data_IF_769927114742
#
_entry.id   IF_769927114742
#
_cell.length_a   1.000
_cell.length_b   1.000
_cell.length_c   1.000
_cell.angle_alpha   90.00
_cell.angle_beta   90.00
_cell.angle_gamma   90.00
#
_symmetry.space_group_name_H-M   'P 1'
#
loop_
_entity.id
_entity.type
_entity.pdbx_description
1 polymer ?
#
# COMPACT_ATOMS: atom_id res chain seq x y z
N UNK A 1 22.85 -3.84 34.28
CA UNK A 1 22.18 -2.13 34.99
C UNK A 1 20.93 -2.54 34.75
N UNK A 2 20.15 -1.99 36.32
CA UNK A 2 18.48 -2.33 35.72
C UNK A 2 18.47 -1.00 35.25
N UNK A 3 17.33 -1.14 34.45
CA UNK A 3 16.78 -0.35 33.91
C UNK A 3 15.72 0.23 34.18
N UNK A 4 16.25 1.61 34.94
CA UNK A 4 15.37 2.86 35.39
C UNK A 4 13.93 2.58 34.81
N UNK A 5 12.78 1.94 35.46
CA UNK A 5 11.43 2.12 34.60
C UNK A 5 11.12 3.94 34.15
N UNK A 6 11.54 4.28 33.24
CA UNK A 6 10.77 4.91 32.41
C UNK A 6 9.82 5.63 32.95
N UNK A 7 8.99 6.38 33.67
CA UNK A 7 8.03 7.16 33.89
C UNK A 7 7.65 7.92 33.05
N UNK A 8 7.01 7.64 31.94
CA UNK A 8 6.30 8.63 31.00
C UNK A 8 5.36 10.20 31.60
N UNK A 9 4.59 9.36 32.23
CA UNK A 9 3.77 11.13 33.05
C UNK A 9 4.46 11.71 33.45
N UNK A 10 5.19 10.82 34.76
CA UNK A 10 6.45 12.30 35.23
C UNK A 10 7.30 12.77 34.59
N UNK A 11 7.60 12.24 33.19
CA UNK A 11 8.26 12.96 31.92
C UNK A 11 8.08 14.21 31.00
N UNK A 12 6.19 13.68 30.76
CA UNK A 12 5.68 14.88 30.29
C UNK A 12 5.06 16.22 31.14
N UNK A 13 4.75 15.69 32.40
CA UNK A 13 4.47 16.86 33.61
C UNK A 13 5.71 17.42 34.67
N UNK A 14 7.07 17.14 34.39
CA UNK A 14 7.83 17.30 35.18
C UNK A 14 8.22 19.26 34.35
N UNK A 15 9.02 19.73 35.33
CA UNK A 15 9.37 21.09 34.94
C UNK A 15 10.35 20.95 34.48
N UNK A 16 10.79 20.04 34.48
CA UNK A 16 12.51 19.51 34.20
C UNK A 16 13.34 20.21 33.00
N UNK A 17 14.37 19.81 32.62
CA UNK A 17 14.90 20.27 31.08
C UNK A 17 14.39 19.46 30.39
N UNK A 18 14.53 19.85 29.23
CA UNK A 18 13.54 19.18 27.71
C UNK A 18 14.07 19.77 26.48
N UNK A 19 14.81 18.10 26.26
CA UNK A 19 15.47 18.45 24.95
C UNK A 19 15.51 17.50 24.23
N UNK A 20 16.18 17.29 22.90
CA UNK A 20 16.67 16.48 22.10
C UNK A 20 16.85 15.05 22.38
N UNK A 21 17.75 14.41 23.62
CA UNK A 21 17.83 13.59 24.13
C UNK A 21 16.98 12.97 24.26
N UNK A 22 16.04 13.63 25.28
CA UNK A 22 14.66 13.49 26.13
C UNK A 22 13.70 12.70 25.15
N UNK A 23 13.24 13.54 24.00
CA UNK A 23 12.45 12.70 22.86
C UNK A 23 12.71 11.87 22.49
N UNK A 24 14.26 11.51 22.02
CA UNK A 24 14.80 9.98 21.29
C UNK A 24 14.68 8.94 22.46
N UNK A 25 14.67 9.75 23.65
CA UNK A 25 14.41 8.53 25.04
C UNK A 25 12.95 8.13 25.33
N UNK A 26 12.14 8.80 24.94
CA UNK A 26 10.28 9.14 24.75
C UNK A 26 9.93 7.90 23.81
N UNK A 27 10.42 7.79 22.94
CA UNK A 27 10.56 7.39 21.61
C UNK A 27 10.98 6.07 21.53
N UNK A 28 12.03 5.84 22.68
CA UNK A 28 12.43 4.31 22.67
C UNK A 28 11.41 3.25 23.69
N UNK A 29 11.49 4.65 24.97
CA UNK A 29 10.28 3.89 25.85
C UNK A 29 9.24 3.42 25.35
N UNK A 30 8.28 4.08 24.48
CA UNK A 30 7.51 3.44 23.27
C UNK A 30 7.80 2.45 22.55
N UNK A 31 8.72 2.38 21.50
CA UNK A 31 9.27 1.66 20.82
C UNK A 31 9.55 0.18 21.65
N UNK A 32 9.75 0.13 22.67
CA UNK A 32 10.06 -1.07 23.77
C UNK A 32 8.65 -1.55 24.16
N UNK A 33 7.58 -0.77 24.22
CA UNK A 33 6.28 -0.86 25.28
C UNK A 33 5.39 -0.04 25.06
N UNK A 34 4.64 -0.42 23.42
CA UNK A 34 3.71 0.37 23.02
C UNK A 34 2.79 0.59 24.17
N UNK A 35 2.35 0.46 25.29
CA UNK A 35 1.09 0.34 25.91
C UNK A 35 1.79 1.76 26.47
N UNK A 36 2.92 2.31 26.83
CA UNK A 36 3.38 3.93 26.78
C UNK A 36 2.65 4.99 26.23
N UNK A 37 2.46 4.21 24.85
CA UNK A 37 1.62 5.55 24.34
C UNK A 37 0.76 5.95 24.52
N UNK A 38 -0.50 5.24 25.16
CA UNK A 38 -1.77 5.90 26.01
C UNK A 38 -1.32 6.30 26.85
N UNK A 39 -0.11 6.11 28.10
CA UNK A 39 0.16 7.29 29.03
C UNK A 39 0.65 8.01 28.56
N UNK A 40 1.60 8.31 27.46
CA UNK A 40 2.13 9.40 26.68
C UNK A 40 0.54 10.57 26.49
N UNK A 41 -0.37 9.75 25.76
CA UNK A 41 -2.06 10.56 25.03
C UNK A 41 -2.53 11.11 26.37
N UNK A 42 -2.29 10.26 27.74
CA UNK A 42 -3.06 10.86 28.77
C UNK A 42 -2.45 11.58 29.57
N UNK A 43 -1.16 11.96 29.78
CA UNK A 43 -0.13 12.55 30.13
C UNK A 43 0.04 14.12 29.38
N UNK A 44 -0.48 14.20 27.85
CA UNK A 44 -0.42 15.17 27.38
C UNK A 44 -2.02 16.22 27.53
N UNK A 45 -3.13 15.25 27.92
CA UNK A 45 -4.32 15.76 28.03
C UNK A 45 -4.33 16.33 29.74
N UNK A 46 -3.89 15.77 30.70
CA UNK A 46 -3.28 16.56 31.94
C UNK A 46 -2.39 17.91 31.33
N UNK A 47 -1.46 18.00 30.93
CA UNK A 47 -0.56 18.90 30.50
C UNK A 47 -1.52 20.10 29.68
N UNK A 48 -2.53 19.50 28.48
CA UNK A 48 -3.34 20.54 28.06
C UNK A 48 -4.39 21.05 29.15
N UNK A 49 -4.74 20.51 30.26
CA UNK A 49 -5.75 21.00 31.64
C UNK A 49 -4.82 22.21 32.17
N UNK A 50 -3.63 22.44 32.07
CA UNK A 50 -2.75 23.77 32.89
C UNK A 50 -3.38 25.24 32.02
N UNK A 51 -3.72 25.66 32.79
CA UNK A 51 -4.11 27.25 32.17
C UNK A 51 -2.80 28.03 31.85
N UNK A 52 -1.93 28.69 32.59
CA UNK A 52 -0.89 29.55 32.86
C UNK A 52 0.20 28.88 32.75
N UNK A 53 0.85 27.83 31.51
CA UNK A 53 1.48 27.00 30.73
C UNK A 53 2.83 27.99 30.88
N UNK A 54 4.13 27.65 31.59
CA UNK A 54 5.46 28.54 31.69
C UNK A 54 5.83 27.88 29.85
N UNK A 55 6.67 28.93 29.13
CA UNK A 55 7.27 28.98 27.61
C UNK A 55 7.59 27.45 27.32
N UNK A 56 8.28 27.16 28.33
CA UNK A 56 9.32 25.73 28.15
C UNK A 56 7.87 24.65 28.29
N UNK A 57 7.04 24.49 29.24
CA UNK A 57 5.43 23.58 28.88
C UNK A 57 5.10 24.26 28.13
N UNK A 58 4.93 24.58 27.62
CA UNK A 58 4.28 24.58 25.88
C UNK A 58 5.28 24.32 25.14
N UNK A 59 6.75 24.20 24.91
CA UNK A 59 7.62 23.38 24.00
C UNK A 59 6.94 22.25 24.21
N UNK A 60 7.58 21.65 25.25
CA UNK A 60 7.42 19.78 26.06
C UNK A 60 6.00 19.57 25.24
N UNK A 61 4.73 20.48 25.52
CA UNK A 61 3.69 20.02 25.11
C UNK A 61 3.14 20.05 23.50
N UNK A 62 3.99 20.81 22.84
CA UNK A 62 4.17 20.95 21.34
C UNK A 62 5.38 19.39 20.87
N UNK A 63 6.16 19.05 21.38
CA UNK A 63 7.11 18.26 21.20
C UNK A 63 6.18 16.97 21.65
N UNK A 64 6.01 16.86 22.25
CA UNK A 64 4.67 15.72 22.70
C UNK A 64 3.45 15.52 21.61
N UNK A 65 2.72 16.84 21.12
CA UNK A 65 1.87 16.60 19.94
C UNK A 65 2.35 16.02 19.18
N UNK A 66 3.67 16.51 18.56
CA UNK A 66 4.43 16.02 17.62
C UNK A 66 4.77 14.38 17.65
N UNK A 67 5.22 13.78 18.52
CA UNK A 67 5.51 12.55 19.12
C UNK A 67 3.86 11.87 18.89
N UNK A 68 2.69 12.37 19.36
CA UNK A 68 1.11 12.05 19.17
C UNK A 68 0.80 11.94 17.73
N UNK A 69 1.89 12.30 16.47
CA UNK A 69 1.14 12.94 15.34
C UNK A 69 0.31 14.19 15.22
N UNK A 70 0.15 14.57 16.51
CA UNK A 70 -1.41 15.71 16.21
C UNK A 70 -0.33 16.87 15.91
N UNK A 71 -0.09 17.33 14.72
CA UNK A 71 1.05 18.37 13.98
C UNK A 71 -0.13 20.04 13.81
N UNK A 72 -0.89 19.84 13.72
CA UNK A 72 -1.72 21.12 13.95
C UNK A 72 -1.34 21.65 16.02
N UNK A 73 -1.63 20.58 16.80
CA UNK A 73 -1.80 21.21 18.37
C UNK A 73 -0.18 20.99 17.92
N UNK A 74 1.20 20.85 18.08
CA UNK A 74 2.42 21.21 17.92
C UNK A 74 2.80 22.33 17.69
N UNK A 75 2.17 22.58 16.09
CA UNK A 75 2.78 24.21 15.68
C UNK A 75 1.69 24.92 16.55
N UNK A 76 0.92 25.19 17.28
CA UNK A 76 0.23 26.33 17.94
C UNK A 76 0.90 26.29 19.40
N UNK A 77 1.22 24.87 19.89
CA UNK A 77 1.73 24.98 21.36
C UNK A 77 3.18 25.66 21.11
N UNK A 78 4.24 25.06 20.26
CA UNK A 78 5.70 25.26 19.53
C UNK A 78 5.62 27.20 19.51
N UNK A 79 4.72 27.54 19.06
CA UNK A 79 4.47 28.97 18.44
C UNK A 79 4.53 29.98 20.04
N UNK A 80 4.20 29.57 20.83
CA UNK A 80 3.50 30.22 22.46
C UNK A 80 4.70 29.19 22.89
N UNK A 81 5.98 28.94 22.76
CA UNK A 81 6.71 28.41 23.30
C UNK A 81 8.17 29.57 23.91
N UNK A 82 9.10 29.20 24.05
CA UNK A 82 10.45 30.35 24.50
C UNK A 82 10.98 30.45 23.02
N UNK A 83 10.61 30.09 22.06
CA UNK A 83 11.14 30.48 20.89
C UNK A 83 12.79 29.56 20.56
N UNK A 84 12.86 29.04 21.07
CA UNK A 84 14.51 28.21 21.81
C UNK A 84 14.73 27.25 20.65
N UNK A 85 15.88 26.69 20.14
CA UNK A 85 16.45 26.20 19.63
C UNK A 85 15.39 24.15 18.82
N UNK A 86 15.12 23.89 20.08
CA UNK A 86 14.53 22.71 20.22
C UNK A 86 13.11 23.03 19.71
N UNK A 87 12.35 24.09 20.26
CA UNK A 87 11.00 24.59 19.58
C UNK A 87 10.62 25.02 18.13
N UNK A 88 11.91 25.58 17.49
CA UNK A 88 11.86 25.86 16.24
C UNK A 88 12.04 24.60 15.36
N UNK A 89 13.15 23.88 15.72
CA UNK A 89 13.51 22.57 15.26
C UNK A 89 11.95 21.64 15.16
N UNK A 90 11.47 21.20 16.02
CA UNK A 90 10.24 20.60 16.01
C UNK A 90 8.78 21.25 15.55
N UNK A 91 8.91 22.54 15.28
CA UNK A 91 8.09 23.30 14.48
C UNK A 91 8.45 23.18 12.98
N UNK A 92 9.19 22.82 12.82
CA UNK A 92 9.87 22.30 11.79
C UNK A 92 9.29 21.14 11.09
N UNK A 93 9.75 19.72 12.13
CA UNK A 93 9.21 18.32 11.69
C UNK A 93 7.56 18.61 11.76
N UNK A 94 6.43 19.18 12.45
CA UNK A 94 5.56 19.41 11.98
C UNK A 94 4.59 20.31 11.32
N UNK A 95 5.52 20.85 10.74
CA UNK A 95 5.46 21.70 9.61
C UNK A 95 5.25 20.81 8.21
N UNK A 96 6.41 20.09 8.61
CA UNK A 96 6.75 19.10 7.16
C UNK A 96 6.07 17.91 7.11
N UNK A 97 5.34 17.57 8.55
CA UNK A 97 4.27 16.38 8.30
C UNK A 97 2.81 16.79 8.10
N UNK A 98 2.91 18.55 8.28
CA UNK A 98 1.63 19.00 7.54
C UNK A 98 1.97 19.57 5.81
N UNK A 99 2.75 18.89 5.15
CA UNK A 99 3.29 19.08 3.92
C UNK A 99 3.69 20.84 3.69
N UNK A 100 3.66 21.21 4.63
CA UNK A 100 4.05 23.02 4.85
C UNK A 100 6.11 22.93 4.51
N UNK A 101 6.62 22.53 3.86
CA UNK A 101 7.86 22.33 2.79
C UNK A 101 8.62 23.85 3.32
N UNK A 102 7.97 24.58 2.27
CA UNK A 102 8.75 25.93 3.04
C UNK A 102 8.90 26.47 4.32
N UNK A 103 7.52 26.46 5.21
CA UNK A 103 7.91 27.04 6.03
C UNK A 103 8.67 26.06 7.41
N UNK A 104 8.29 24.44 7.15
CA UNK A 104 9.37 23.91 7.68
C UNK A 104 10.65 24.03 7.36
N UNK A 105 11.23 24.55 6.14
CA UNK A 105 12.54 24.85 5.61
C UNK A 105 13.10 26.35 6.35
N UNK A 106 12.29 27.22 6.47
CA UNK A 106 12.53 28.39 7.42
C UNK A 106 12.85 28.27 9.08
N UNK A 107 11.82 27.39 9.66
CA UNK A 107 11.62 26.83 10.96
C UNK A 107 12.84 26.03 11.07
N UNK A 108 13.86 25.23 10.68
CA UNK A 108 14.71 24.70 10.30
C UNK A 108 15.96 25.58 10.63
N UNK A 109 15.87 26.90 9.28
CA UNK A 109 17.00 27.66 9.55
C UNK A 109 17.11 28.70 11.00
N UNK A 110 15.55 29.13 11.19
CA UNK A 110 15.45 29.69 12.63
C UNK A 110 16.02 28.49 13.68
N UNK A 111 15.69 27.33 13.75
CA UNK A 111 16.14 26.72 14.78
C UNK A 111 17.72 26.63 14.95
N UNK A 112 18.33 25.96 13.44
CA UNK A 112 20.11 26.25 13.62
C UNK A 112 20.43 27.79 14.58
N UNK A 113 20.04 28.88 14.06
CA UNK A 113 20.84 30.66 14.24
C UNK A 113 19.93 30.35 16.08
N UNK A 114 18.93 29.61 16.39
CA UNK A 114 18.96 29.58 17.76
C UNK A 114 19.99 28.37 18.62
N UNK A 115 20.92 27.79 18.05
CA UNK A 115 22.13 26.94 18.83
C UNK A 115 21.74 25.67 18.34
N UNK A 116 20.20 25.32 17.51
CA UNK A 116 20.21 23.60 17.13
C UNK A 116 21.62 22.91 16.60
N UNK A 117 21.58 21.61 16.82
CA UNK A 117 22.35 21.25 15.70
C UNK A 117 22.70 20.80 14.48
N UNK A 118 23.71 21.75 13.52
CA UNK A 118 23.33 22.82 12.26
C UNK A 118 23.51 21.12 11.38
N UNK A 119 24.21 20.46 11.21
CA UNK A 119 24.47 19.09 10.61
C UNK A 119 22.39 18.45 10.96
N UNK A 120 21.93 18.64 11.86
CA UNK A 120 20.32 17.84 11.98
C UNK A 120 19.43 18.76 11.30
N UNK A 121 19.87 20.15 11.30
CA UNK A 121 18.93 21.63 10.23
C UNK A 121 19.50 21.19 9.19
N UNK A 122 20.30 20.84 8.64
CA UNK A 122 20.16 20.86 7.27
C UNK A 122 20.44 19.69 6.59
N UNK A 123 20.33 18.22 7.19
CA UNK A 123 19.52 17.18 7.15
C UNK A 123 17.71 17.12 7.04
N UNK A 124 17.05 17.85 8.06
CA UNK A 124 16.00 17.86 8.32
C UNK A 124 15.71 18.95 6.66
N UNK A 125 16.32 20.20 6.43
CA UNK A 125 16.29 20.43 5.39
C UNK A 125 16.23 20.16 4.14
N UNK A 126 17.14 19.29 3.49
CA UNK A 126 16.86 18.29 2.56
C UNK A 126 16.19 17.60 2.34
N UNK A 127 15.44 16.84 3.52
CA UNK A 127 14.62 16.49 3.31
C UNK A 127 13.36 17.00 2.62
N UNK A 128 12.97 18.19 3.71
CA UNK A 128 12.11 18.83 3.03
C UNK A 128 12.10 19.44 1.88
N UNK A 129 13.33 19.90 1.09
CA UNK A 129 13.60 20.15 -0.06
C UNK A 129 13.18 19.12 -1.20
N UNK A 130 13.33 17.99 -0.77
CA UNK A 130 13.20 16.91 -1.71
C UNK A 130 11.88 16.58 -1.56
N UNK A 131 10.58 17.03 -0.52
CA UNK A 131 9.03 16.77 -0.74
C UNK A 131 8.74 17.51 -1.37
N UNK A 132 9.20 18.93 -1.17
CA UNK A 132 8.65 19.72 -2.08
C UNK A 132 9.32 20.00 -3.38
N UNK A 133 9.72 18.80 -4.02
CA UNK A 133 9.69 18.48 -5.44
C UNK A 133 11.76 19.45 -5.56
N UNK A 134 12.05 20.15 -4.88
CA UNK A 134 13.57 20.45 -5.09
C UNK A 134 14.63 19.52 -4.34
N UNK A 135 14.73 18.81 -5.83
CA UNK A 135 15.52 17.26 -5.53
C UNK A 135 16.78 18.06 -5.93
N UNK A 136 17.36 19.20 -6.39
CA UNK A 136 18.73 19.41 -6.65
C UNK A 136 19.00 20.32 -5.43
N UNK A 137 18.26 21.36 -5.17
CA UNK A 137 18.41 21.99 -3.94
C UNK A 137 18.93 21.22 -2.45
N UNK A 138 18.16 20.01 -2.64
CA UNK A 138 18.20 18.84 -1.49
C UNK A 138 19.84 18.19 -1.47
N UNK A 139 19.80 17.97 -3.10
CA UNK A 139 21.11 16.97 -3.40
C UNK A 139 22.25 18.44 -2.44
N UNK A 140 21.90 19.45 -3.63
CA UNK A 140 23.12 20.54 -3.22
C UNK A 140 23.58 20.81 -1.34
N UNK A 141 22.28 20.56 -0.81
CA UNK A 141 22.15 20.98 0.58
C UNK A 141 23.42 19.36 1.02
N UNK A 142 23.09 18.70 0.74
CA UNK A 142 23.86 17.52 1.15
C UNK A 142 24.98 17.20 1.29
N UNK A 143 25.09 17.69 -0.26
CA UNK A 143 27.13 17.59 -1.02
C UNK A 143 27.69 19.01 -0.11
N UNK A 144 27.06 19.90 0.67
CA UNK A 144 27.56 20.57 1.74
C UNK A 144 27.69 20.54 3.14
N UNK A 145 27.46 19.14 3.60
CA UNK A 145 27.51 18.61 4.76
C UNK A 145 28.96 17.23 4.53
N UNK A 146 30.10 17.68 5.66
CA UNK A 146 30.97 17.22 5.29
C UNK A 146 31.41 16.96 6.73
N UNK A 147 32.59 15.95 6.96
CA UNK A 147 33.37 15.08 8.00
C UNK A 147 32.04 14.13 8.97
N UNK A 148 32.50 13.73 9.96
CA UNK A 148 31.74 12.95 10.51
C UNK A 148 30.29 13.01 9.98
N UNK A 149 29.23 13.27 9.81
CA UNK A 149 28.28 13.38 9.44
C UNK A 149 28.09 12.63 8.27
N UNK A 150 28.61 12.78 7.41
CA UNK A 150 28.68 11.91 5.97
C UNK A 150 28.57 10.30 6.64
N UNK A 151 29.16 9.88 7.47
CA UNK A 151 28.87 8.35 7.72
C UNK A 151 28.11 8.06 9.08
N UNK A 152 26.96 9.46 9.01
CA UNK A 152 25.51 9.56 9.79
C UNK A 152 24.77 8.27 9.34
N UNK A 153 23.51 7.34 9.59
CA UNK A 153 22.69 6.53 9.27
C UNK A 153 21.50 7.77 8.25
N UNK A 154 21.02 8.69 8.83
CA UNK A 154 20.41 9.87 8.52
C UNK A 154 21.21 10.71 7.38
N UNK A 155 22.43 11.06 7.31
CA UNK A 155 22.84 11.19 5.71
C UNK A 155 22.98 10.41 5.03
N UNK A 156 23.22 9.32 4.89
CA UNK A 156 23.36 8.32 4.38
C UNK A 156 21.76 7.89 3.65
N UNK A 157 20.69 7.70 4.55
CA UNK A 157 19.24 7.73 4.04
C UNK A 157 19.19 9.09 3.26
N UNK A 158 18.85 10.03 3.88
CA UNK A 158 18.64 11.54 2.87
C UNK A 158 19.48 11.70 1.23
N UNK A 159 20.94 10.97 1.38
CA UNK A 159 21.30 11.10 0.63
C UNK A 159 20.74 9.50 -0.72
N UNK A 160 20.67 8.72 -0.21
CA UNK A 160 20.08 7.63 -1.29
C UNK A 160 18.40 7.91 -1.19
N UNK A 161 17.64 8.49 -0.20
CA UNK A 161 16.24 8.78 -0.88
C UNK A 161 16.27 10.36 -1.92
N UNK A 162 17.12 10.94 -1.98
CA UNK A 162 17.46 12.32 -2.82
C UNK A 162 18.00 11.75 -4.26
N UNK A 163 18.66 10.75 -4.15
CA UNK A 163 19.75 10.09 -5.64
C UNK A 163 18.38 8.90 -6.36
N UNK A 164 17.49 8.63 -5.22
CA UNK A 164 16.85 7.48 -5.63
C UNK A 164 15.56 8.84 -6.44
N UNK A 165 15.12 9.84 -5.92
CA UNK A 165 14.03 11.08 -6.29
C UNK A 165 14.24 11.55 -7.48
N UNK A 166 15.70 11.70 -7.86
CA UNK A 166 16.46 12.34 -9.51
C UNK A 166 16.08 11.26 -10.49
N UNK A 167 15.93 10.20 -10.19
CA UNK A 167 16.34 9.06 -11.14
C UNK A 167 17.87 8.17 -11.26
N UNK A 168 18.30 8.26 -9.93
CA UNK A 168 19.94 8.27 -9.86
C UNK A 168 19.90 6.35 -9.68
N UNK A 169 20.86 5.81 -9.96
CA UNK A 169 21.07 4.63 -10.22
C UNK A 169 20.76 3.70 -9.14
N UNK A 170 19.45 2.85 -9.21
CA UNK A 170 19.43 1.88 -8.26
C UNK A 170 20.03 1.09 -7.34
N UNK A 171 21.35 0.84 -7.57
CA UNK A 171 22.63 -0.14 -7.08
C UNK A 171 22.94 0.86 -6.17
N UNK A 172 22.96 2.19 -6.83
CA UNK A 172 23.87 2.95 -5.60
C UNK A 172 22.53 3.35 -4.33
N UNK A 173 21.47 3.81 -4.76
CA UNK A 173 20.50 3.72 -3.81
C UNK A 173 20.51 2.69 -3.01
N UNK A 174 20.60 1.36 -3.50
CA UNK A 174 20.43 0.40 -2.52
C UNK A 174 21.88 0.31 -1.35
N UNK A 175 23.21 0.60 -2.54
CA UNK A 175 24.19 0.74 -1.32
C UNK A 175 24.31 1.69 -0.05
N UNK A 176 23.82 3.01 -0.32
CA UNK A 176 23.29 3.57 0.47
C UNK A 176 22.55 3.24 1.63
N UNK A 177 21.73 2.79 1.21
CA UNK A 177 20.47 2.13 2.25
C UNK A 177 21.33 1.71 3.29
N UNK A 178 21.92 -0.04 2.98
CA UNK A 178 22.68 -0.78 3.51
C UNK A 178 23.78 -0.27 4.31
N UNK A 179 24.72 0.80 3.76
CA UNK A 179 25.31 1.57 4.63
C UNK A 179 24.42 2.34 5.69
N UNK A 180 23.83 2.67 5.53
CA UNK A 180 22.79 3.46 6.50
C UNK A 180 22.44 2.27 7.83
N UNK A 181 21.80 1.23 6.94
CA UNK A 181 21.37 0.21 8.07
C UNK A 181 22.26 -0.38 8.80
N UNK A 182 24.04 -0.14 8.33
CA UNK A 182 25.38 -0.97 9.03
C UNK A 182 25.30 0.04 10.28
N UNK A 183 25.17 1.48 9.95
CA UNK A 183 25.84 2.44 11.12
C UNK A 183 24.29 1.69 11.70
N UNK A 184 23.30 2.50 11.15
CA UNK A 184 21.95 2.45 12.76
C UNK A 184 21.19 1.18 11.92
N UNK A 185 21.05 -0.14 12.55
CA UNK A 185 20.32 -1.56 12.25
C UNK A 185 19.15 -1.04 12.37
N UNK A 186 18.31 0.00 13.16
CA UNK A 186 17.33 0.14 13.63
C UNK A 186 16.57 1.83 12.79
N UNK A 187 17.29 2.27 11.87
CA UNK A 187 16.94 3.57 10.99
C UNK A 187 15.77 3.02 9.98
N UNK A 188 14.56 3.87 10.49
CA UNK A 188 13.09 3.68 9.74
C UNK A 188 12.98 3.81 8.85
N UNK A 189 13.84 4.88 8.30
CA UNK A 189 13.81 5.44 6.88
C UNK A 189 14.50 4.63 5.91
N UNK A 190 16.10 4.76 6.76
CA UNK A 190 17.26 3.34 5.54
C UNK A 190 16.16 1.90 5.15
N UNK A 191 15.98 1.39 6.60
CA UNK A 191 15.12 0.13 6.61
C UNK A 191 13.98 0.04 5.58
N UNK A 192 13.08 1.33 5.60
CA UNK A 192 11.94 1.19 4.53
C UNK A 192 12.72 1.51 3.44
N UNK A 193 13.65 2.16 3.06
CA UNK A 193 14.24 2.52 1.44
C UNK A 193 14.44 1.29 1.08
N UNK A 194 15.17 0.27 1.69
CA UNK A 194 15.78 -1.03 1.45
C UNK A 194 14.87 -2.34 1.10
N UNK A 195 14.09 -2.12 1.85
CA UNK A 195 12.92 -2.75 1.83
C UNK A 195 11.98 -2.85 1.03
N UNK A 196 11.88 -1.49 0.39
CA UNK A 196 11.08 -0.58 -0.98
C UNK A 196 12.10 -1.66 -2.57
N UNK A 197 13.20 -1.16 -2.37
CA UNK A 197 13.99 -1.70 -3.19
C UNK A 197 14.16 -3.50 -3.19
N UNK A 198 14.54 -4.10 -2.34
CA UNK A 198 14.15 -4.98 -2.00
C UNK A 198 12.89 -5.59 -2.94
N UNK A 199 11.70 -5.21 -2.42
CA UNK A 199 10.29 -5.69 -3.12
C UNK A 199 9.93 -5.57 -4.38
N UNK A 200 10.75 -4.43 -5.16
CA UNK A 200 10.79 -3.75 -6.37
C UNK A 200 11.95 -4.71 -7.56
N UNK A 201 12.42 -5.40 -6.45
CA UNK A 201 13.31 -6.69 -7.00
C UNK A 201 13.18 -8.11 -6.95
N UNK A 202 11.54 -8.21 -6.38
CA UNK A 202 11.06 -9.41 -6.06
C UNK A 202 11.28 -10.03 -4.77
N UNK A 203 12.57 -9.73 -3.75
CA UNK A 203 12.94 -10.43 -3.14
C UNK A 203 11.92 -10.11 -1.42
N UNK A 204 11.26 -10.68 -1.92
CA UNK A 204 10.09 -10.51 -0.79
C UNK A 204 9.96 -11.30 0.58
N UNK A 205 11.11 -11.82 0.85
CA UNK A 205 11.63 -12.50 2.06
C UNK A 205 12.09 -11.72 2.68
N UNK A 206 13.46 -11.32 2.13
CA UNK A 206 14.07 -9.59 2.88
C UNK A 206 13.55 -8.52 3.03
N UNK A 207 12.68 -8.08 1.99
CA UNK A 207 11.53 -6.74 1.99
C UNK A 207 10.83 -7.08 3.26
N UNK A 208 9.91 -8.38 3.77
CA UNK A 208 8.85 -8.37 4.57
C UNK A 208 10.40 -8.25 6.22
N UNK A 209 11.50 -8.94 6.13
CA UNK A 209 11.87 -8.70 7.22
C UNK A 209 12.20 -7.16 7.63
N UNK A 210 12.98 -6.48 6.73
CA UNK A 210 13.02 -5.17 6.85
C UNK A 210 12.14 -4.33 7.02
N UNK A 211 10.84 -4.87 6.67
CA UNK A 211 9.59 -3.91 6.78
C UNK A 211 9.14 -4.01 8.04
N UNK A 212 9.17 -5.68 9.09
CA UNK A 212 9.12 -5.98 10.29
C UNK A 212 9.98 -5.35 11.14
N UNK A 213 11.03 -5.11 10.99
CA UNK A 213 12.01 -3.92 11.21
C UNK A 213 11.68 -2.37 11.93
N UNK A 214 11.31 -1.70 10.39
CA UNK A 214 10.79 -0.79 10.48
C UNK A 214 9.73 -0.16 11.53
N UNK A 215 8.77 -0.99 11.14
CA UNK A 215 7.70 -0.93 12.03
C UNK A 215 7.63 -1.11 13.82
N UNK A 216 8.63 -1.69 14.12
CA UNK A 216 8.62 -2.02 15.56
C UNK A 216 9.66 -0.65 15.97
N UNK A 217 10.18 0.67 14.97
CA UNK A 217 10.42 1.65 15.73
C UNK A 217 9.48 2.57 15.86
N UNK A 218 8.91 3.14 17.18
CA UNK A 218 7.80 4.24 17.03
C UNK A 218 8.62 6.01 16.92
N UNK A 219 7.83 6.66 16.12
CA UNK A 219 6.69 6.14 15.25
C UNK A 219 6.99 5.21 14.14
N UNK A 220 6.06 4.39 13.76
CA UNK A 220 6.05 3.49 12.87
C UNK A 220 6.11 3.92 11.46
N UNK A 221 7.39 3.74 10.18
CA UNK A 221 6.44 4.67 9.11
C UNK A 221 5.31 3.48 8.40
N UNK A 222 4.93 4.50 8.33
CA UNK A 222 3.24 4.18 7.44
C UNK A 222 3.64 3.41 6.13
N UNK A 223 4.43 4.21 5.29
CA UNK A 223 4.46 3.19 3.99
C UNK A 223 5.39 2.28 4.64
N UNK A 224 6.37 1.65 5.29
CA UNK A 224 6.42 0.69 5.66
C UNK A 224 5.10 -0.25 6.33
N UNK A 225 4.10 0.16 7.17
CA UNK A 225 3.38 -0.52 7.66
C UNK A 225 2.49 -0.76 6.16
N UNK A 226 1.79 -0.09 5.46
CA UNK A 226 1.10 -0.21 4.28
C UNK A 226 1.48 -1.38 3.10
N UNK A 227 3.46 -1.38 2.84
CA UNK A 227 3.83 -2.34 2.06
C UNK A 227 3.83 -3.77 2.61
N UNK A 228 3.78 -3.37 4.32
CA UNK A 228 3.86 -4.81 5.03
C UNK A 228 2.75 -5.33 5.39
N UNK A 229 2.02 -4.83 5.23
CA UNK A 229 0.18 -5.49 4.89
C UNK A 229 -0.43 -6.00 3.99
N UNK A 230 0.24 -5.19 2.61
CA UNK A 230 0.07 -6.41 1.01
C UNK A 230 0.64 -7.43 1.15
N UNK A 231 2.38 -7.04 1.85
CA UNK A 231 3.16 -8.56 2.00
C UNK A 231 2.07 -9.59 2.89
N UNK A 232 1.49 -9.48 3.97
CA UNK A 232 0.48 -10.29 5.05
C UNK A 232 -0.67 -10.43 4.09
N UNK A 233 -1.07 -9.95 3.38
CA UNK A 233 -2.19 -10.67 2.32
C UNK A 233 -1.98 -11.34 1.24
N UNK A 234 -1.09 -11.15 0.15
CA UNK A 234 -0.34 -11.74 -0.34
C UNK A 234 0.27 -13.52 0.26
N UNK A 235 0.37 -13.19 2.10
CA UNK A 235 0.28 -14.41 2.29
C UNK A 235 -0.57 -15.08 2.71
N UNK A 236 -1.85 -14.49 2.56
CA UNK A 236 -3.76 -14.54 2.92
C UNK A 236 -3.64 -14.76 4.35
N UNK A 237 -2.42 -13.92 5.29
CA UNK A 237 -1.91 -13.60 6.88
C UNK A 237 -2.97 -12.21 6.79
N UNK A 238 -4.43 -12.24 6.76
CA UNK A 238 -5.23 -11.08 6.66
C UNK A 238 -5.30 -10.49 8.37
N UNK A 239 -5.71 -11.05 9.18
CA UNK A 239 -5.30 -11.01 10.24
C UNK A 239 -4.19 -9.54 10.67
N UNK A 240 -3.00 -10.30 10.49
CA UNK A 240 -1.94 -9.35 10.14
C UNK A 240 -2.12 -8.02 8.90
N UNK A 241 -1.97 -8.22 8.08
CA UNK A 241 -2.69 -7.31 7.28
C UNK A 241 -3.62 -6.06 7.86
N UNK A 242 -4.65 -6.27 8.56
CA UNK A 242 -5.75 -5.71 9.60
C UNK A 242 -4.85 -5.13 10.51
N UNK A 243 -3.96 -5.30 10.95
CA UNK A 243 -3.42 -5.12 12.11
C UNK A 243 -2.49 -3.75 11.78
N UNK A 244 -1.78 -3.99 10.34
CA UNK A 244 -1.23 -3.10 9.74
C UNK A 244 -1.40 -1.86 9.80
N UNK A 245 -2.87 -2.19 8.98
CA UNK A 245 -3.70 -0.87 8.78
C UNK A 245 -3.90 0.01 9.96
N UNK A 246 -4.69 -1.13 11.03
CA UNK A 246 -5.01 -0.49 11.98
C UNK A 246 -4.32 0.92 12.61
N UNK A 247 -3.08 0.23 12.80
CA UNK A 247 -2.12 0.81 13.49
C UNK A 247 -1.75 2.19 12.97
N UNK A 248 -1.93 2.17 11.59
CA UNK A 248 -1.71 3.66 11.02
C UNK A 248 -2.92 4.45 11.43
N UNK A 249 -4.49 3.85 11.03
CA UNK A 249 -6.00 4.60 11.55
C UNK A 249 -5.85 4.98 13.19
N UNK A 250 -4.87 4.33 13.79
CA UNK A 250 -4.87 5.14 15.36
C UNK A 250 -4.22 6.33 15.30
N UNK A 251 -2.99 6.06 14.40
CA UNK A 251 -2.50 7.73 14.18
C UNK A 251 -2.78 9.33 13.29
N UNK A 252 -3.44 8.64 12.52
CA UNK A 252 -4.09 9.10 10.71
C UNK A 252 -5.66 8.47 11.03
N UNK A 253 -6.37 8.85 11.22
CA UNK A 253 -7.65 8.12 11.16
C UNK A 253 -8.33 8.98 9.69
N UNK A 254 -7.80 9.63 9.14
CA UNK A 254 -8.32 10.18 7.85
C UNK A 254 -7.26 9.55 6.83
N UNK A 255 -6.33 8.30 6.89
CA UNK A 255 -5.50 7.71 5.96
C UNK A 255 -6.30 7.38 4.69
N UNK A 256 -6.65 7.93 3.73
CA UNK A 256 -7.48 7.34 2.81
C UNK A 256 -7.03 5.66 2.19
N UNK A 257 -5.79 5.35 1.73
CA UNK A 257 -5.78 4.64 1.45
C UNK A 257 -5.41 3.36 2.89
N UNK A 258 -4.89 3.53 3.94
CA UNK A 258 -4.95 2.51 5.28
C UNK A 258 -6.31 2.20 5.52
N UNK A 259 -7.31 3.29 5.40
CA UNK A 259 -8.74 2.62 5.29
C UNK A 259 -9.74 1.79 4.52
N UNK A 260 -9.27 2.37 3.06
CA UNK A 260 -9.38 1.63 1.93
C UNK A 260 -9.08 -0.21 2.17
N UNK A 261 -7.24 -0.38 2.04
CA UNK A 261 -7.07 -1.19 2.46
C UNK A 261 -7.31 -2.43 3.74
N UNK A 262 -7.92 -1.46 4.25
CA UNK A 262 -8.31 -2.40 5.69
C UNK A 262 -9.81 -2.93 5.09
N UNK A 263 -10.99 -2.27 4.71
CA UNK A 263 -11.72 -2.74 4.25
C UNK A 263 -11.59 -3.83 3.30
N UNK A 264 -10.69 -4.07 2.38
CA UNK A 264 -10.46 -4.83 1.61
C UNK A 264 -9.97 -6.08 2.35
N UNK A 265 -9.17 -5.78 3.33
CA UNK A 265 -8.63 -6.98 3.86
C UNK A 265 -9.38 -7.56 4.88
N UNK A 266 -10.60 -6.99 5.06
CA UNK A 266 -11.38 -7.39 6.31
C UNK A 266 -12.77 -8.26 5.17
N UNK A 267 -13.00 -7.80 3.67
CA UNK A 267 -13.62 -8.25 3.03
C UNK A 267 -13.06 -9.79 2.54
N UNK A 268 -11.50 -9.68 2.32
CA UNK A 268 -11.04 -11.14 1.98
C UNK A 268 -11.20 -12.31 2.95
N UNK A 269 -11.10 -11.75 4.22
CA UNK A 269 -10.60 -12.10 5.40
C UNK A 269 -12.31 -13.07 4.99
N UNK A 270 -13.24 -12.54 5.53
CA UNK A 270 -14.72 -13.13 5.27
C UNK A 270 -15.18 -13.80 3.82
N UNK A 271 -14.65 -13.83 2.76
CA UNK A 271 -14.67 -14.18 1.76
C UNK A 271 -13.92 -16.14 1.65
N UNK A 272 -12.95 -16.19 2.75
CA UNK A 272 -12.26 -17.64 3.14
C UNK A 272 -12.89 -18.19 4.51
N UNK A 273 -14.13 -17.56 5.02
CA UNK A 273 -14.55 -18.03 6.16
C UNK A 273 -15.98 -18.83 5.86
N UNK A 274 -16.13 -19.02 4.36
CA UNK A 274 -17.53 -19.35 3.80
C UNK A 274 -17.20 -20.64 3.37
N UNK A 275 -16.78 -21.94 4.17
CA UNK A 275 -16.06 -23.16 3.99
C UNK A 275 -17.51 -23.76 3.40
N UNK A 276 -17.93 -23.69 3.47
CA UNK A 276 -19.69 -24.07 3.10
C UNK A 276 -20.22 -23.48 1.54
N UNK A 277 -19.78 -22.37 0.92
CA UNK A 277 -20.29 -21.78 -0.01
C UNK A 277 -18.79 -22.66 -0.97
N UNK A 278 -17.73 -22.62 -0.92
CA UNK A 278 -16.78 -22.90 -0.98
C UNK A 278 -17.05 -24.22 -1.77
N UNK A 279 -17.47 -25.19 -0.71
CA UNK A 279 -17.69 -26.66 -0.63
C UNK A 279 -18.79 -26.81 -1.82
N UNK A 280 -19.59 -25.62 -1.75
CA UNK A 280 -21.15 -25.49 -2.89
C UNK A 280 -20.58 -25.57 -4.30
N UNK A 281 -19.79 -24.53 -4.07
CA UNK A 281 -18.91 -24.45 -5.82
C UNK A 281 -17.97 -25.16 -6.43
N UNK A 282 -17.11 -25.93 -5.53
CA UNK A 282 -16.48 -27.26 -5.75
C UNK A 282 -17.25 -28.09 -6.57
N UNK A 283 -18.36 -28.13 -5.82
CA UNK A 283 -19.34 -29.71 -5.70
C UNK A 283 -19.80 -29.45 -7.11
N UNK A 284 -20.77 -27.80 -7.68
CA UNK A 284 -20.98 -27.61 -8.67
C UNK A 284 -20.24 -27.56 -9.76
N UNK A 285 -18.56 -27.41 -9.53
CA UNK A 285 -18.29 -27.47 -10.83
C UNK A 285 -17.52 -28.42 -10.96
N UNK A 286 -17.48 -29.68 -10.01
CA UNK A 286 -17.32 -31.03 -10.50
C UNK A 286 -18.84 -31.54 -11.42
N UNK A 287 -19.93 -30.90 -10.97
CA UNK A 287 -21.09 -31.65 -11.41
C UNK A 287 -21.32 -31.28 -13.26
N UNK A 288 -20.92 -29.80 -13.18
CA UNK A 288 -20.91 -29.32 -14.38
C UNK A 288 -19.79 -29.94 -15.47
N UNK A 289 -18.77 -30.33 -14.91
CA UNK A 289 -18.01 -31.09 -15.64
C UNK A 289 -17.98 -32.49 -15.99
N UNK A 290 -19.09 -32.83 -15.61
CA UNK A 290 -19.20 -34.40 -16.17
C UNK A 290 -19.63 -34.34 -17.47
N UNK A 291 -19.73 -35.24 -18.15
CA UNK A 291 -19.46 -35.91 -20.03
C UNK A 291 -21.05 -35.57 -20.00
N UNK A 292 -21.82 -35.29 -21.25
CA UNK A 292 -23.09 -35.90 -21.66
C UNK A 292 -23.16 -37.41 -22.40
N UNK A 293 -22.05 -37.71 -22.33
CA UNK A 293 -21.87 -39.32 -22.19
C UNK A 293 -21.69 -40.10 -21.43
N UNK A 294 -21.78 -40.31 -19.91
CA UNK A 294 -21.78 -40.51 -18.84
C UNK A 294 -23.46 -40.86 -18.93
N UNK A 295 -24.42 -40.52 -19.30
CA UNK A 295 -25.53 -40.42 -18.99
C UNK A 295 -26.65 -41.48 -20.37
N UNK A 296 -27.14 -42.37 -20.39
CA UNK A 296 -27.91 -42.85 -21.11
C UNK A 296 -29.47 -42.08 -21.86
N UNK A 297 -28.73 -41.40 -22.88
CA UNK A 297 -29.17 -41.03 -23.70
C UNK A 297 -29.50 -41.42 -25.11
N UNK A 298 -30.55 -41.40 -25.52
CA UNK A 298 -31.25 -42.13 -26.95
C UNK A 298 -30.33 -41.05 -28.31
N UNK A 299 -30.17 -42.10 -28.91
CA UNK A 299 -28.98 -42.00 -30.31
C UNK A 299 -29.29 -40.49 -30.91
N UNK A 300 -30.24 -40.07 -30.66
CA UNK A 300 -30.60 -38.61 -31.36
C UNK A 300 -30.44 -37.69 -30.51
N UNK A 301 -30.65 -37.95 -29.44
CA UNK A 301 -30.23 -36.55 -28.42
C UNK A 301 -28.54 -36.70 -28.20
N UNK A 302 -27.44 -37.79 -28.34
CA UNK A 302 -26.79 -37.70 -28.29
C UNK A 302 -25.62 -36.97 -29.79
N UNK A 303 -26.24 -37.45 -30.86
CA UNK A 303 -25.87 -37.50 -32.41
C UNK A 303 -26.15 -35.91 -32.07
N UNK A 304 -27.07 -35.02 -31.00
CA UNK A 304 -27.63 -33.31 -31.93
C UNK A 304 -26.70 -33.00 -30.65
N UNK A 305 -26.38 -33.25 -29.99
CA UNK A 305 -25.53 -32.99 -28.67
C UNK A 305 -23.59 -32.64 -28.99
N UNK A 306 -23.31 -33.48 -29.48
CA UNK A 306 -21.96 -34.01 -30.25
C UNK A 306 -22.30 -32.75 -31.40
N UNK A 307 -23.11 -32.76 -32.07
CA UNK A 307 -23.18 -31.61 -33.32
C UNK A 307 -22.98 -30.43 -32.68
N UNK A 308 -23.78 -30.11 -32.09
CA UNK A 308 -23.53 -28.58 -31.18
C UNK A 308 -22.75 -28.26 -30.32
N UNK A 309 -21.66 -29.31 -30.53
CA UNK A 309 -20.24 -28.77 -29.45
C UNK A 309 -20.33 -28.67 -27.83
N UNK A 310 -21.44 -29.32 -27.67
CA UNK A 310 -21.83 -29.80 -26.36
C UNK A 310 -21.24 -30.75 -25.64
N UNK A 311 -20.48 -30.76 -24.76
CA UNK A 311 -19.72 -32.14 -24.48
C UNK A 311 -20.37 -32.53 -23.18
N UNK A 312 -20.63 -31.23 -22.52
CA UNK A 312 -20.50 -31.17 -20.92
C UNK A 312 -21.86 -30.62 -20.36
N UNK A 313 -22.53 -31.34 -18.94
CA UNK A 313 -23.29 -30.32 -18.16
C UNK A 313 -23.06 -28.85 -18.22
N UNK A 314 -22.26 -28.79 -17.97
CA UNK A 314 -21.94 -27.15 -18.02
C UNK A 314 -22.25 -26.11 -19.07
N UNK A 315 -21.78 -26.97 -20.52
CA UNK A 315 -22.26 -26.59 -21.85
C UNK A 315 -23.87 -26.54 -21.85
N UNK A 316 -24.52 -27.23 -21.26
CA UNK A 316 -25.96 -27.83 -22.02
C UNK A 316 -26.49 -26.86 -20.81
N UNK A 317 -26.29 -26.27 -19.98
CA UNK A 317 -26.74 -25.31 -18.60
C UNK A 317 -26.63 -23.90 -19.13
N UNK A 318 -25.79 -23.54 -20.42
CA UNK A 318 -25.49 -22.36 -21.15
C UNK A 318 -26.38 -22.17 -22.63
N UNK A 319 -27.14 -23.61 -23.01
CA UNK A 319 -27.68 -23.51 -23.86
C UNK A 319 -29.17 -23.13 -23.86
N UNK A 320 -30.02 -22.49 -24.41
CA UNK A 320 -31.61 -22.49 -24.34
C UNK A 320 -32.07 -24.00 -24.90
N UNK A 321 -33.50 -23.85 -23.81
CA UNK A 321 -34.66 -24.65 -25.27
C UNK A 321 -35.18 -24.29 -26.34
N UNK A 322 -34.92 -23.11 -26.70
CA UNK A 322 -35.22 -22.81 -28.32
C UNK A 322 -33.79 -23.06 -28.93
N UNK A 323 -32.72 -22.95 -28.44
CA UNK A 323 -31.23 -23.32 -29.16
C UNK A 323 -31.39 -24.47 -29.39
N UNK A 324 -31.96 -25.66 -29.03
CA UNK A 324 -31.98 -26.90 -28.92
C UNK A 324 -33.27 -27.32 -30.03
N UNK A 325 -34.29 -26.79 -29.52
CA UNK A 325 -35.31 -27.18 -30.90
C UNK A 325 -35.23 -26.47 -32.19
N UNK A 326 -34.03 -25.84 -32.53
CA UNK A 326 -33.61 -24.83 -33.30
C UNK A 326 -32.98 -26.09 -34.05
N UNK A 327 -32.64 -27.42 -33.74
CA UNK A 327 -31.41 -27.84 -34.10
C UNK A 327 -32.11 -29.09 -35.49
N UNK A 328 -31.80 -29.49 -36.08
CA UNK A 328 -32.39 -30.43 -37.35
C UNK A 328 -32.48 -31.25 -36.67
N UNK A 329 -33.02 -32.19 -36.33
CA UNK A 329 -33.67 -33.97 -35.68
C UNK A 329 -33.40 -33.78 -34.31
N UNK A 330 -33.71 -32.67 -33.36
CA UNK A 330 -34.01 -32.26 -32.47
C UNK A 330 -35.54 -32.19 -32.00
N UNK A 331 -35.97 -33.02 -30.79
CA UNK A 331 -37.51 -33.21 -31.33
C UNK A 331 -38.04 -33.30 -29.39
N UNK A 332 -39.44 -32.82 -29.62
CA UNK A 332 -39.86 -32.68 -27.84
C UNK A 332 -39.43 -33.82 -26.88
N UNK A 333 -39.04 -34.90 -27.43
CA UNK A 333 -38.85 -36.44 -26.94
C UNK A 333 -37.40 -36.26 -26.25
N UNK A 334 -36.42 -35.89 -27.36
CA UNK A 334 -34.87 -35.70 -26.72
C UNK A 334 -34.77 -34.58 -25.89
N UNK A 335 -35.42 -33.40 -25.75
CA UNK A 335 -36.14 -32.04 -25.01
C UNK A 335 -36.15 -32.99 -23.34
N UNK A 336 -37.08 -33.58 -23.33
CA UNK A 336 -37.40 -34.07 -22.05
C UNK A 336 -36.40 -35.19 -21.62
N UNK A 337 -35.51 -36.07 -22.18
CA UNK A 337 -34.31 -36.94 -21.55
C UNK A 337 -33.65 -35.72 -21.25
N UNK A 338 -33.40 -34.62 -21.86
CA UNK A 338 -32.17 -33.50 -21.45
C UNK A 338 -32.48 -32.90 -20.43
N UNK A 339 -33.84 -32.94 -19.89
CA UNK A 339 -34.57 -32.50 -18.76
C UNK A 339 -34.65 -33.34 -17.48
N UNK A 340 -34.82 -34.24 -17.38
CA UNK A 340 -34.61 -35.49 -17.04
C UNK A 340 -33.45 -35.74 -16.05
N UNK A 341 -32.31 -35.46 -17.54
CA UNK A 341 -30.64 -35.59 -17.17
C UNK A 341 -30.28 -34.97 -16.47
N UNK A 342 -30.65 -33.42 -16.84
CA UNK A 342 -30.25 -32.44 -15.71
C UNK A 342 -30.58 -32.11 -14.07
N UNK A 343 -31.67 -32.97 -14.15
CA UNK A 343 -32.98 -32.43 -13.10
C UNK A 343 -32.49 -33.75 -12.26
N UNK A 344 -31.48 -34.71 -12.56
CA UNK A 344 -31.14 -36.02 -11.98
C UNK A 344 -29.85 -35.05 -11.03
N UNK A 345 -28.86 -34.57 -11.51
CA UNK A 345 -28.07 -33.83 -10.74
C UNK A 345 -28.65 -32.25 -10.29
N UNK A 346 -29.61 -31.69 -10.17
CA UNK A 346 -30.25 -30.82 -9.52
C UNK A 346 -29.83 -29.54 -10.39
N UNK A 347 -29.32 -29.08 -11.70
CA UNK A 347 -29.35 -28.75 -12.49
C UNK A 347 -30.68 -28.20 -13.85
N UNK A 348 -31.03 -27.15 -14.13
CA UNK A 348 -31.78 -26.58 -14.79
C UNK A 348 -31.37 -26.19 -16.51
N UNK A 349 -31.94 -26.59 -17.46
CA UNK A 349 -31.71 -26.18 -19.10
C UNK A 349 -31.56 -24.79 -19.00
N UNK A 350 -30.60 -24.10 -19.42
CA UNK A 350 -30.47 -22.98 -19.69
C UNK A 350 -29.59 -21.87 -18.43
N UNK A 351 -29.96 -22.42 -17.09
CA UNK A 351 -29.76 -21.80 -15.88
C UNK A 351 -28.48 -20.81 -16.26
N UNK A 352 -27.69 -20.90 -17.16
CA UNK A 352 -26.34 -20.14 -16.94
C UNK A 352 -26.10 -19.71 -18.23
N UNK A 353 -27.52 -19.28 -19.68
CA UNK A 353 -27.55 -18.60 -20.78
C UNK A 353 -27.00 -17.29 -20.69
N UNK A 354 -27.56 -16.98 -19.16
CA UNK A 354 -26.79 -15.21 -19.40
C UNK A 354 -24.91 -15.02 -19.28
N UNK A 355 -24.50 -16.23 -19.13
CA UNK A 355 -23.02 -16.14 -18.74
C UNK A 355 -22.12 -16.33 -20.62
N UNK A 356 -22.96 -16.40 -21.39
CA UNK A 356 -22.48 -16.22 -22.88
C UNK A 356 -22.00 -15.31 -23.41
N UNK A 357 -20.54 -15.25 -23.00
CA UNK A 357 -19.59 -13.99 -23.16
C UNK A 357 -19.50 -13.76 -25.29
N UNK A 358 -20.21 -12.63 -25.46
CA UNK A 358 -20.25 -12.80 -27.03
C UNK A 358 -18.43 -12.39 -27.26
N UNK A 359 -17.91 -12.93 -28.81
CA UNK A 359 -16.84 -12.29 -28.56
C UNK A 359 -16.26 -11.68 -28.34
N UNK A 360 -14.88 -10.45 -27.89
CA UNK A 360 -14.31 -10.01 -27.23
C UNK A 360 -14.29 -9.22 -29.04
N UNK A 361 -14.21 -7.85 -29.10
CA UNK A 361 -13.64 -7.05 -30.15
C UNK A 361 -12.01 -7.13 -30.03
N UNK A 362 -11.63 -7.96 -31.03
CA UNK A 362 -9.71 -7.72 -31.54
C UNK A 362 -9.38 -6.02 -31.28
N UNK A 363 -8.68 -5.84 -30.28
CA UNK A 363 -7.74 -4.52 -30.03
C UNK A 363 -7.02 -4.22 -31.19
N UNK A 364 -7.24 -3.14 -32.22
CA UNK A 364 -7.10 -2.93 -33.36
C UNK A 364 -6.09 -1.69 -33.61
N UNK A 365 -4.57 -2.30 -33.12
CA UNK A 365 -3.48 -0.93 -33.20
C UNK A 365 -3.00 -0.58 -34.29
N UNK A 366 -4.05 -0.57 -35.55
CA UNK A 366 -3.68 -0.22 -37.21
C UNK A 366 -3.44 1.05 -37.44
N UNK A 367 -4.08 2.24 -36.60
CA UNK A 367 -4.20 3.63 -36.83
C UNK A 367 -3.42 4.31 -35.89
N UNK A 368 -2.30 4.27 -34.92
CA UNK A 368 -1.63 4.85 -33.90
C UNK A 368 -0.50 5.41 -34.48
N UNK A 369 -0.04 6.82 -34.15
CA UNK A 369 0.99 7.27 -35.00
C UNK A 369 2.40 7.13 -34.36
N UNK A 370 3.23 7.25 -34.64
CA UNK A 370 4.89 7.12 -34.36
C UNK A 370 5.04 7.33 -33.00
N UNK A 371 4.56 8.62 -32.47
CA UNK A 371 4.37 8.94 -30.71
C UNK A 371 3.71 8.30 -30.13
N UNK A 372 2.75 8.05 -30.04
CA UNK A 372 1.70 6.97 -29.28
C UNK A 372 2.46 5.62 -29.41
N UNK A 373 2.87 4.87 -30.12
CA UNK A 373 3.34 3.45 -30.36
C UNK A 373 5.36 4.11 -29.20
N UNK A 374 5.16 5.25 -29.60
CA UNK A 374 6.97 4.80 -28.26
C UNK A 374 6.34 5.61 -26.95
N UNK A 375 5.22 5.85 -27.08
CA UNK A 375 4.66 5.88 -25.55
C UNK A 375 4.10 4.88 -25.02
N UNK A 376 3.73 4.29 -25.68
CA UNK A 376 3.42 2.52 -25.15
C UNK A 376 4.83 1.52 -24.92
N UNK A 377 5.22 1.18 -25.28
CA UNK A 377 6.71 1.09 -25.08
C UNK A 377 7.42 1.54 -23.96
N UNK A 378 6.76 2.67 -23.07
CA UNK A 378 7.48 3.28 -22.14
C UNK A 378 7.39 1.92 -20.89
N UNK A 379 8.71 1.31 -19.76
CA UNK A 379 8.14 0.79 -18.61
C UNK A 379 6.89 0.84 -17.68
N UNK A 380 6.27 -0.46 -17.34
CA UNK A 380 5.10 0.05 -16.68
C UNK A 380 5.60 0.64 -15.27
N UNK A 381 6.37 1.30 -14.92
CA UNK A 381 7.72 1.56 -13.70
C UNK A 381 7.23 2.68 -13.66
N UNK A 382 7.09 3.77 -14.93
CA UNK A 382 6.93 5.29 -14.82
C UNK A 382 5.21 5.98 -14.34
N UNK A 383 4.64 4.98 -14.15
CA UNK A 383 3.04 4.91 -14.22
C UNK A 383 3.13 5.49 -12.36
N UNK A 384 4.40 4.81 -11.56
CA UNK A 384 4.17 5.35 -9.98
C UNK A 384 3.32 4.68 -9.12
N UNK A 385 2.91 3.09 -9.80
CA UNK A 385 1.79 2.44 -9.17
C UNK A 385 2.44 1.99 -7.85
N UNK A 386 1.05 2.00 -7.02
CA UNK A 386 1.44 1.25 -5.63
C UNK A 386 2.00 -0.07 -5.43
N UNK A 387 2.40 -0.77 -4.33
CA UNK A 387 3.28 -1.86 -4.58
C UNK A 387 2.25 -3.27 -4.64
N UNK A 388 0.87 -2.99 -4.71
CA UNK A 388 -0.26 -3.96 -5.14
C UNK A 388 -0.47 -3.96 -5.93
N UNK A 389 -0.86 -2.82 -7.26
CA UNK A 389 -0.72 -2.49 -8.53
C UNK A 389 0.11 -3.13 -9.05
N UNK A 390 1.48 -2.70 -8.86
CA UNK A 390 2.65 -3.25 -9.58
C UNK A 390 2.97 -4.78 -9.48
N UNK A 391 2.72 -5.54 -8.44
CA UNK A 391 2.72 -6.88 -7.99
C UNK A 391 2.04 -7.62 -8.95
N UNK A 392 0.87 -7.18 -9.21
CA UNK A 392 -0.39 -7.85 -10.40
C UNK A 392 0.03 -7.22 -11.60
N UNK A 393 0.54 -6.19 -11.82
CA UNK A 393 1.46 -6.06 -13.47
C UNK A 393 2.17 -7.15 -13.54
N UNK A 394 3.23 -7.22 -12.59
CA UNK A 394 4.26 -8.28 -12.86
C UNK A 394 3.82 -10.07 -12.70
N UNK A 395 2.71 -10.30 -11.73
CA UNK A 395 1.92 -11.27 -12.15
C UNK A 395 1.42 -11.47 -13.15
N UNK A 396 0.95 -10.87 -13.76
CA UNK A 396 0.50 -10.60 -15.10
C UNK A 396 1.56 -10.98 -16.33
N UNK A 397 3.05 -10.10 -16.42
CA UNK A 397 3.45 -10.35 -17.17
C UNK A 397 3.73 -8.97 -18.09
N UNK A 398 2.85 -8.26 -17.60
CA UNK A 398 2.94 -6.87 -17.70
C UNK A 398 4.05 -6.00 -17.45
N UNK A 399 4.82 -5.76 -18.66
CA UNK A 399 5.98 -4.84 -18.56
C UNK A 399 6.08 -3.32 -18.94
N UNK A 400 4.54 -3.12 -20.17
CA UNK A 400 4.99 -2.03 -20.69
C UNK A 400 3.54 -1.25 -20.47
N UNK A 401 3.78 0.23 -20.79
CA UNK A 401 1.94 0.69 -20.59
C UNK A 401 1.31 0.07 -21.98
N UNK A 402 1.52 -0.24 -22.98
CA UNK A 402 1.17 -1.02 -24.12
C UNK A 402 0.70 -2.29 -23.47
N UNK A 403 1.15 -3.15 -23.49
CA UNK A 403 0.72 -4.12 -22.26
C UNK A 403 -0.52 -4.19 -21.76
N UNK A 404 -0.51 -3.02 -20.96
CA UNK A 404 -1.09 -3.07 -19.95
C UNK A 404 -2.72 -2.25 -20.61
N UNK A 405 -2.70 -1.29 -21.72
CA UNK A 405 -3.85 -1.08 -22.30
C UNK A 405 -4.53 -1.88 -22.87
N UNK A 406 -4.09 -2.97 -23.24
CA UNK A 406 -4.59 -4.23 -24.16
C UNK A 406 -5.19 -5.13 -23.01
N UNK A 407 -5.25 -4.76 -21.60
CA UNK A 407 -6.57 -5.48 -20.63
C UNK A 407 -7.25 -4.95 -20.59
N UNK A 408 -8.32 -5.84 -20.15
CA UNK A 408 -9.76 -4.69 -19.41
C UNK A 408 -9.97 -4.96 -18.05
N UNK A 409 -10.40 -4.03 -17.66
CA UNK A 409 -10.47 -3.70 -16.04
C UNK A 409 -11.10 -5.68 -15.18
N UNK A 410 -11.79 -5.89 -15.87
CA UNK A 410 -12.04 -7.70 -15.84
C UNK A 410 -10.88 -8.46 -15.59
N UNK A 411 -10.06 -8.09 -16.54
CA UNK A 411 -8.87 -9.00 -16.38
C UNK A 411 -7.83 -8.83 -15.44
N UNK A 412 -7.64 -7.46 -15.30
CA UNK A 412 -7.43 -7.03 -14.13
C UNK A 412 -8.05 -7.48 -12.82
N UNK A 413 -9.23 -7.66 -12.39
CA UNK A 413 -9.91 -8.04 -11.49
C UNK A 413 -10.30 -9.32 -11.20
N UNK A 414 -9.74 -10.14 -11.96
CA UNK A 414 -9.30 -11.76 -11.74
C UNK A 414 -7.84 -11.97 -11.41
N UNK A 415 -7.09 -11.27 -11.10
CA UNK A 415 -5.55 -10.79 -10.22
C UNK A 415 -5.94 -11.12 -9.27
N UNK A 416 -5.58 -12.40 -8.36
CA UNK A 416 -5.26 -12.68 -6.33
C UNK A 416 -4.89 -11.01 -6.46
N UNK A 417 -5.65 -10.71 -4.96
CA UNK A 417 -5.06 -9.97 -3.76
C UNK A 417 -5.30 -8.65 -5.28
N UNK A 418 -5.33 -8.10 -6.50
CA UNK A 418 -6.07 -6.98 -6.98
C UNK A 418 -7.18 -6.46 -7.14
N UNK A 419 -7.62 -5.83 -5.86
CA UNK A 419 -9.31 -5.29 -6.18
C UNK A 419 -9.72 -3.81 -6.99
N UNK A 420 -11.03 -3.80 -6.74
CA UNK A 420 -11.06 -2.42 -7.49
C UNK A 420 -10.57 -0.76 -7.00
N UNK A 421 -10.12 -1.22 -6.09
CA UNK A 421 -9.16 -0.19 -5.44
C UNK A 421 -8.06 0.23 -6.42
N UNK A 422 -7.59 -0.98 -6.71
CA UNK A 422 -5.91 -0.92 -7.08
C UNK A 422 -6.44 -0.87 -8.71
N UNK A 423 -7.58 -0.99 -9.36
CA UNK A 423 -7.92 -0.73 -10.67
C UNK A 423 -8.23 0.60 -10.70
N UNK A 424 -8.67 1.16 -10.26
CA UNK A 424 -8.59 2.76 -10.14
C UNK A 424 -8.21 3.28 -9.95
N UNK A 425 -6.81 2.91 -8.90
CA UNK A 425 -5.52 3.79 -9.15
C UNK A 425 -5.16 3.58 -9.98
N UNK A 426 -4.99 2.54 -11.10
CA UNK A 426 -4.46 2.06 -12.62
C UNK A 426 -5.18 3.31 -13.45
N UNK A 427 -6.78 2.88 -13.64
CA UNK A 427 -7.32 4.12 -14.08
C UNK A 427 -6.74 5.55 -14.04
N UNK A 428 -6.44 5.71 -12.88
CA UNK A 428 -6.27 7.28 -12.43
C UNK A 428 -4.74 7.72 -13.39
N UNK A 429 -4.15 7.00 -12.74
CA UNK A 429 -2.81 6.59 -13.51
C UNK A 429 -2.66 7.04 -15.05
N UNK A 430 -3.31 6.09 -15.51
CA UNK A 430 -3.43 6.37 -16.61
C UNK A 430 -4.18 7.09 -17.53
N UNK A 431 -5.57 8.17 -16.62
CA UNK A 431 -5.76 9.36 -16.85
C UNK A 431 -5.18 10.47 -17.05
N UNK A 432 -4.07 10.00 -16.22
CA UNK A 432 -3.07 11.30 -16.02
C UNK A 432 -2.11 11.34 -16.88
N UNK A 433 -2.39 10.49 -17.77
CA UNK A 433 -1.34 10.17 -18.68
C UNK A 433 -2.13 10.30 -19.81
N UNK A 434 -3.54 10.54 -20.20
CA UNK A 434 -3.82 10.80 -21.25
C UNK A 434 -4.55 9.51 -22.11
N UNK A 435 -4.52 8.47 -21.31
CA UNK A 435 -4.34 6.69 -21.62
C UNK A 435 -5.33 6.08 -20.50
N UNK A 436 -6.06 4.80 -21.36
CA UNK A 436 -7.34 4.37 -20.73
C UNK A 436 -7.48 3.12 -21.16
N UNK A 437 -8.01 1.78 -20.03
CA UNK A 437 -7.37 0.78 -20.23
C UNK A 437 -8.54 0.59 -21.31
N UNK A 438 -8.60 -0.99 -22.06
CA UNK A 438 -9.07 -1.27 -22.77
C UNK A 438 -10.73 -1.53 -22.36
N UNK A 439 -11.59 -0.79 -22.73
CA UNK A 439 -13.38 -1.12 -22.41
C UNK A 439 -13.44 0.26 -21.73
N UNK A 440 -12.53 1.20 -21.40
CA UNK A 440 -13.08 2.44 -20.61
C UNK A 440 -12.82 3.87 -21.67
#
# INVERSE_FOLDING_TARGET
MLQVDFDVKQFVLSSSTFGPADVVHLQDAISQDFSRYGVLRDAVQELERIEDRSPAMSVRLGVCYYVLGRYEGAVNALKNGDGGALARFYQGKALFALEKYKEAIESYAAAQTAGYNADQCALAKAEAQRYGGDHHAALATLDALSGAVEQTAEYLYQRGATVAAIGGNPNEVAALYERAVEVDPNHPGALFGLASENDRRGNDSQAQQLYERAVNRFPANVGALLNLGVLYEDQEKFEKAQYCYERILDAFPNHARARLYLKDARASRDMFFDEEAQKRQDRLSQVLSIPVTDFELSVRSRNCLQKMGINTLGDLTRVTEQQLLGSKNFGETSLVEIREMLGSKGLELGQFAHEARPPEPVYDDTSMSADEIASLERPIADLNLSVRARKCMVRLGIQTIGELLRRTGDDLLECKNFGVTSLNEVREKLTAHGLKLRGD
#
